data_IF_964480040986
#
_entry.id   IF_964480040986
#
_cell.length_a   1.000
_cell.length_b   1.000
_cell.length_c   1.000
_cell.angle_alpha   90.00
_cell.angle_beta   90.00
_cell.angle_gamma   90.00
#
_symmetry.space_group_name_H-M   'P 1'
#
loop_
_entity.id
_entity.type
_entity.pdbx_description
1 polymer ?
#
# COMPACT_ATOMS: atom_id res chain seq x y z
N UNK A 1 23.74 -9.55 -18.05
CA UNK A 1 22.67 -10.30 -16.95
C UNK A 1 21.48 -9.36 -16.97
N UNK A 2 20.06 -10.87 -17.27
CA UNK A 2 18.67 -10.33 -17.17
C UNK A 2 18.22 -10.47 -16.05
N UNK A 3 17.23 -9.36 -14.98
CA UNK A 3 16.77 -9.01 -14.11
C UNK A 3 15.87 -10.45 -14.26
N UNK A 4 15.89 -11.28 -12.80
CA UNK A 4 15.12 -12.80 -12.55
C UNK A 4 13.51 -11.79 -12.24
N UNK A 5 12.95 -12.73 -12.92
CA UNK A 5 11.28 -12.32 -12.59
C UNK A 5 10.62 -12.55 -11.15
N UNK A 6 11.33 -12.61 -10.18
CA UNK A 6 11.06 -12.86 -8.74
C UNK A 6 11.10 -11.09 -8.29
N UNK A 7 12.12 -10.65 -9.02
CA UNK A 7 12.51 -8.96 -8.96
C UNK A 7 11.75 -8.15 -9.62
N UNK A 8 11.01 -7.22 -8.96
CA UNK A 8 9.82 -6.53 -9.46
C UNK A 8 10.16 -4.95 -8.78
N UNK A 9 9.88 -3.80 -9.12
CA UNK A 9 9.73 -2.62 -8.56
C UNK A 9 8.28 -2.38 -8.62
N UNK A 10 7.98 -1.90 -7.27
CA UNK A 10 6.57 -1.57 -6.76
C UNK A 10 5.77 -1.00 -7.57
N UNK A 11 6.23 0.06 -8.73
CA UNK A 11 5.39 1.07 -9.29
C UNK A 11 4.77 0.02 -10.39
N UNK A 12 5.48 -1.09 -10.88
CA UNK A 12 4.94 -1.94 -11.29
C UNK A 12 3.64 -2.92 -11.39
N UNK A 13 3.59 -2.52 -9.91
CA UNK A 13 2.62 -3.29 -9.24
C UNK A 13 1.28 -2.51 -8.70
N UNK A 14 1.75 -1.15 -8.81
CA UNK A 14 1.11 0.16 -8.10
C UNK A 14 -0.36 0.12 -9.01
N UNK A 15 -1.84 -0.02 -7.76
CA UNK A 15 -3.06 0.17 -8.48
C UNK A 15 -3.40 1.23 -9.28
N UNK A 16 -4.59 1.51 -9.60
CA UNK A 16 -4.90 3.13 -9.86
C UNK A 16 -4.97 3.84 -8.63
N UNK A 17 -5.42 5.36 -8.93
CA UNK A 17 -5.69 5.98 -7.83
C UNK A 17 -7.28 6.07 -7.54
N UNK A 18 -7.50 4.66 -7.39
CA UNK A 18 -9.32 4.86 -7.11
C UNK A 18 -9.87 3.82 -5.81
N UNK A 19 -8.84 3.20 -5.40
CA UNK A 19 -9.36 2.30 -3.73
C UNK A 19 -10.46 3.85 -2.73
N UNK A 20 -11.45 3.30 -3.12
CA UNK A 20 -12.65 3.66 -1.88
C UNK A 20 -13.05 2.50 -1.63
N UNK A 21 -14.69 2.71 -0.43
CA UNK A 21 -15.32 1.83 -0.14
C UNK A 21 -16.39 1.92 -0.83
N UNK A 22 -17.57 1.13 -0.45
CA UNK A 22 -18.44 1.01 -1.30
C UNK A 22 -19.47 2.03 -0.57
N UNK A 23 -19.72 2.73 0.65
CA UNK A 23 -20.45 3.35 1.05
C UNK A 23 -19.88 4.73 1.21
N UNK A 24 -18.85 5.03 0.40
CA UNK A 24 -18.02 6.09 0.17
C UNK A 24 -17.58 6.79 -0.92
N UNK A 25 -17.54 8.16 -1.36
CA UNK A 25 -16.64 8.23 -1.95
C UNK A 25 -14.98 8.55 -2.30
N UNK A 26 -14.68 8.66 -0.57
CA UNK A 26 -13.38 9.06 -0.06
C UNK A 26 -12.16 8.09 -0.54
N UNK A 27 -10.92 8.58 -0.75
CA UNK A 27 -10.20 7.94 -1.97
C UNK A 27 -9.12 7.68 -0.52
N UNK A 28 -8.78 6.43 -1.25
CA UNK A 28 -7.24 5.77 0.79
C UNK A 28 -6.16 6.51 -0.52
N UNK A 29 -5.15 5.87 -0.03
CA UNK A 29 -3.94 5.08 -0.41
C UNK A 29 -3.81 4.39 -1.74
N UNK A 30 -2.50 5.55 -2.58
CA UNK A 30 -2.19 4.33 -4.05
C UNK A 30 -1.44 3.22 -3.73
N UNK A 31 -2.27 1.75 -3.27
CA UNK A 31 -1.40 0.68 -3.30
C UNK A 31 -0.50 -0.15 -4.10
N UNK A 32 0.77 -0.88 -3.83
CA UNK A 32 0.89 -1.52 -4.25
C UNK A 32 1.68 -2.85 -3.96
N UNK A 33 0.42 -3.77 -3.98
CA UNK A 33 0.01 -5.51 -3.59
C UNK A 33 1.07 -6.25 -3.40
N UNK A 34 2.92 -5.61 -3.30
CA UNK A 34 3.27 -6.95 -3.37
C UNK A 34 3.75 -7.66 -3.25
N UNK A 35 2.86 -8.46 -2.00
CA UNK A 35 2.81 -10.04 -1.04
C UNK A 35 2.02 -10.40 -2.13
N UNK A 36 1.47 -10.16 -2.70
CA UNK A 36 0.46 -10.50 -4.15
C UNK A 36 0.97 -10.79 -5.34
N UNK A 37 1.92 -9.91 -5.45
CA UNK A 37 3.04 -9.84 -6.71
C UNK A 37 3.88 -10.58 -7.10
N UNK A 38 4.23 -11.13 -5.62
CA UNK A 38 5.73 -11.88 -5.64
C UNK A 38 5.07 -13.45 -4.83
N UNK A 39 4.10 -13.56 -5.05
CA UNK A 39 3.46 -14.41 -4.14
C UNK A 39 4.09 -15.14 -2.88
N UNK A 40 3.99 -14.50 -1.96
CA UNK A 40 4.51 -14.22 -0.42
C UNK A 40 2.18 -15.10 -0.02
N UNK A 41 2.82 -16.33 0.74
CA UNK A 41 1.86 -17.36 1.48
C UNK A 41 0.99 -16.48 2.66
N UNK A 42 2.72 -16.25 3.71
CA UNK A 42 2.53 -15.99 4.84
C UNK A 42 2.43 -14.34 5.50
N UNK A 43 2.55 -13.81 4.86
CA UNK A 43 3.12 -12.20 4.94
C UNK A 43 2.67 -11.41 3.76
N UNK A 44 1.15 -10.39 4.32
CA UNK A 44 0.82 -9.14 3.54
C UNK A 44 2.05 -8.09 3.50
N UNK A 45 2.56 -7.65 2.53
CA UNK A 45 3.35 -6.60 2.06
C UNK A 45 3.09 -5.58 1.02
N UNK A 46 2.33 -4.64 1.06
CA UNK A 46 1.93 -3.63 0.59
C UNK A 46 2.98 -2.22 0.43
N UNK A 47 3.16 -1.83 -0.59
CA UNK A 47 3.47 -0.11 -0.92
C UNK A 47 2.39 0.76 -0.62
N UNK A 48 2.71 1.43 0.23
CA UNK A 48 1.55 2.57 0.27
C UNK A 48 1.77 4.17 -0.15
N UNK A 49 1.34 4.71 -1.41
CA UNK A 49 1.53 6.28 -1.42
C UNK A 49 0.38 6.51 -0.66
N UNK A 50 0.46 7.49 0.22
CA UNK A 50 -0.43 8.10 1.10
C UNK A 50 -0.41 9.77 0.72
N UNK A 51 -1.07 10.48 -0.32
CA UNK A 51 -1.72 11.56 -1.15
C UNK A 51 -1.77 12.40 0.48
N UNK A 52 -1.74 14.04 0.72
CA UNK A 52 -1.99 14.59 1.47
C UNK A 52 -3.64 14.56 1.89
N UNK A 53 -4.13 14.91 2.81
CA UNK A 53 -5.40 14.75 3.34
C UNK A 53 -5.97 13.22 3.01
N UNK A 54 -5.33 12.50 2.89
CA UNK A 54 -6.03 10.82 2.61
C UNK A 54 -5.66 9.70 3.61
N UNK A 55 -6.53 8.77 4.02
CA UNK A 55 -6.21 7.81 4.94
C UNK A 55 -5.68 6.55 4.45
N UNK A 56 -5.48 5.19 4.93
CA UNK A 56 -5.04 4.34 4.39
C UNK A 56 -5.78 2.88 4.93
N UNK A 57 -7.47 3.53 5.29
CA UNK A 57 -7.82 2.64 5.87
C UNK A 57 -9.19 3.76 6.54
N UNK A 58 -10.13 2.81 6.84
CA UNK A 58 -11.00 3.27 8.09
C UNK A 58 -10.32 3.07 9.43
N UNK A 59 -10.49 3.10 10.80
CA UNK A 59 -10.10 3.49 12.11
C UNK A 59 -10.46 2.05 12.31
N UNK A 60 -9.00 0.44 12.59
CA UNK A 60 -9.73 -0.41 12.60
C UNK A 60 -8.53 -0.94 13.93
N UNK A 61 -8.80 -1.90 14.58
CA UNK A 61 -8.10 -2.86 14.52
C UNK A 61 -8.03 -4.44 14.37
N UNK A 62 -7.06 -5.29 14.29
CA UNK A 62 -6.87 -6.94 14.30
C UNK A 62 -6.70 -7.52 15.58
N UNK A 63 -8.14 -8.76 15.25
CA UNK A 63 -8.10 -9.05 16.40
C UNK A 63 -6.96 -10.37 16.48
N UNK A 64 -6.74 -11.20 14.95
CA UNK A 64 -5.76 -12.57 14.97
C UNK A 64 -4.32 -11.66 14.44
N UNK A 65 -4.49 -10.74 13.55
CA UNK A 65 -3.28 -10.37 12.65
C UNK A 65 -2.50 -9.17 13.48
N UNK A 66 -1.19 -9.25 13.28
CA UNK A 66 -0.09 -8.18 13.21
C UNK A 66 0.08 -7.45 12.44
N UNK A 67 -0.14 -6.13 12.45
CA UNK A 67 -0.02 -5.25 11.59
C UNK A 67 1.82 -4.35 11.67
N UNK A 68 2.19 -4.03 11.06
CA UNK A 68 3.48 -3.48 11.12
C UNK A 68 3.99 -2.42 10.34
N UNK A 69 4.08 -0.86 10.17
CA UNK A 69 3.99 0.11 9.90
C UNK A 69 5.27 1.24 9.38
N UNK A 70 5.93 0.71 8.11
CA UNK A 70 7.29 1.08 8.14
C UNK A 70 7.28 2.60 6.88
N UNK A 71 7.52 3.77 7.54
CA UNK A 71 7.48 4.66 6.59
C UNK A 71 8.97 5.07 5.70
N UNK A 72 8.87 4.89 4.75
CA UNK A 72 9.84 5.21 3.96
C UNK A 72 10.51 6.44 3.58
N UNK A 73 9.31 7.13 3.46
CA UNK A 73 9.63 8.56 2.99
C UNK A 73 8.36 9.30 3.36
N UNK A 74 8.89 11.17 4.04
CA UNK A 74 8.18 11.67 4.34
C UNK A 74 7.70 12.89 3.33
N UNK A 75 6.62 13.55 3.18
CA UNK A 75 6.73 15.21 2.57
C UNK A 75 6.58 15.70 4.08
N UNK A 76 7.35 16.91 3.67
CA UNK A 76 7.14 17.74 5.25
C UNK A 76 6.02 18.65 4.45
N UNK A 77 4.89 19.35 5.20
CA UNK A 77 4.24 20.31 5.05
C UNK A 77 5.14 21.90 5.33
N UNK A 78 5.21 22.47 4.18
CA UNK A 78 5.90 23.38 4.19
C UNK A 78 4.67 24.51 4.43
N UNK A 79 4.87 25.20 5.90
CA UNK A 79 3.78 26.46 5.97
C UNK A 79 4.29 27.83 5.86
#
# INVERSE_FOLDING_TARGET
MKRPDCIRHWRELEGPDDATYPDSPERFSIGAPLGRGLRLNRLGIHHERLPPGRRTSYPHAESDEEEFIYVLRAIRKCG
#
